data_IF_147398474997
#
_entry.id   IF_147398474997
#
_cell.length_a   1.000
_cell.length_b   1.000
_cell.length_c   1.000
_cell.angle_alpha   90.00
_cell.angle_beta   90.00
_cell.angle_gamma   90.00
#
_symmetry.space_group_name_H-M   'P 1'
#
loop_
_entity.id
_entity.type
_entity.pdbx_description
1 polymer ?
#
# COMPACT_ATOMS: atom_id res chain seq x y z
N UNK A 1 43.07 -12.21 -2.30
CA UNK A 1 41.82 -13.00 -2.23
C UNK A 1 40.99 -12.91 -1.38
N UNK A 2 41.79 -13.12 0.30
CA UNK A 2 40.83 -13.36 1.33
C UNK A 2 40.53 -11.79 1.64
N UNK A 3 41.50 -11.24 1.33
CA UNK A 3 41.61 -9.29 1.82
C UNK A 3 40.26 -8.73 0.70
N UNK A 4 40.26 -9.33 -0.66
CA UNK A 4 39.09 -8.80 -1.35
C UNK A 4 37.59 -9.12 -1.01
N UNK A 5 37.65 -10.47 -0.60
CA UNK A 5 36.35 -11.33 0.13
C UNK A 5 36.10 -10.45 0.72
N UNK A 6 36.54 -10.00 2.15
CA UNK A 6 36.19 -9.21 3.31
C UNK A 6 36.03 -7.67 2.87
N UNK A 7 36.60 -7.37 1.81
CA UNK A 7 35.95 -5.60 1.45
C UNK A 7 34.88 -5.97 0.61
N UNK A 8 34.80 -7.00 -0.09
CA UNK A 8 33.17 -6.92 -0.69
C UNK A 8 32.67 -7.53 0.40
N UNK A 9 32.47 -8.00 0.87
CA UNK A 9 31.19 -8.76 1.93
C UNK A 9 31.15 -6.60 2.87
N UNK A 10 31.90 -6.55 3.85
CA UNK A 10 32.14 -4.97 4.22
C UNK A 10 31.45 -4.11 3.48
N UNK A 11 31.66 -4.00 2.14
CA UNK A 11 31.58 -2.93 1.16
C UNK A 11 29.68 -3.29 0.94
N UNK A 12 29.05 -4.76 0.88
CA UNK A 12 27.62 -5.46 0.32
C UNK A 12 27.14 -5.06 2.08
N UNK A 13 27.94 -5.26 3.13
CA UNK A 13 27.04 -4.88 4.66
C UNK A 13 26.90 -3.54 4.43
N UNK A 14 27.34 -2.76 4.24
CA UNK A 14 27.20 -1.04 4.54
C UNK A 14 26.40 -0.19 3.55
N UNK A 15 26.02 -1.22 2.36
CA UNK A 15 24.92 -0.98 1.19
C UNK A 15 23.80 -0.66 1.71
N UNK A 16 23.09 0.59 1.65
CA UNK A 16 21.66 0.88 1.57
C UNK A 16 20.58 -0.57 1.41
N UNK A 17 20.90 -0.87 0.81
CA UNK A 17 19.72 -2.09 -0.58
C UNK A 17 20.21 -3.09 0.21
N UNK A 18 21.03 -3.55 1.65
CA UNK A 18 21.30 -5.02 2.04
C UNK A 18 21.07 -5.16 3.36
N UNK A 19 20.42 -5.80 3.84
CA UNK A 19 19.96 -6.55 5.48
C UNK A 19 20.56 -7.30 5.94
N UNK A 20 20.86 -8.40 5.41
CA UNK A 20 22.41 -8.90 5.51
C UNK A 20 23.18 -9.79 4.53
N UNK A 21 24.30 -10.12 4.99
CA UNK A 21 25.73 -10.65 4.22
C UNK A 21 25.99 -11.73 5.23
N UNK A 22 26.08 -13.14 4.24
CA UNK A 22 27.15 -14.45 4.34
C UNK A 22 27.97 -14.93 3.58
N UNK A 23 28.73 -14.78 4.13
CA UNK A 23 30.41 -15.49 3.54
C UNK A 23 29.80 -16.73 3.51
N UNK A 24 30.12 -17.78 2.42
CA UNK A 24 29.67 -19.01 2.08
C UNK A 24 30.59 -19.95 1.35
N UNK A 25 32.30 -20.58 2.31
CA UNK A 25 33.21 -20.98 1.14
C UNK A 25 32.89 -21.88 0.55
N UNK A 26 33.26 -22.06 -0.51
CA UNK A 26 33.02 -23.43 -1.55
C UNK A 26 33.03 -24.94 -0.86
N UNK A 27 33.95 -24.53 0.35
CA UNK A 27 33.67 -25.98 0.76
C UNK A 27 32.39 -26.09 1.69
N UNK A 28 32.01 -25.21 2.72
CA UNK A 28 30.84 -25.49 3.12
C UNK A 28 29.48 -25.21 2.11
N UNK A 29 29.79 -24.61 0.99
CA UNK A 29 28.78 -24.94 -0.13
C UNK A 29 28.75 -26.41 -0.35
N UNK A 30 29.57 -26.90 -0.68
CA UNK A 30 30.10 -28.22 -0.75
C UNK A 30 29.00 -29.42 -0.05
N UNK A 31 29.91 -29.20 1.02
CA UNK A 31 28.85 -29.54 2.41
C UNK A 31 26.88 -29.84 2.38
N UNK A 32 27.33 -28.42 2.16
CA UNK A 32 25.47 -27.95 2.03
C UNK A 32 24.51 -28.65 1.01
N UNK A 33 25.10 -28.35 -0.99
CA UNK A 33 24.67 -28.89 -1.48
C UNK A 33 24.74 -30.42 -1.74
N UNK A 34 25.55 -31.39 -1.27
CA UNK A 34 25.94 -32.69 -1.08
C UNK A 34 24.58 -33.23 0.02
N UNK A 35 24.12 -32.81 1.06
CA UNK A 35 22.83 -32.66 2.01
C UNK A 35 21.65 -31.89 1.26
N UNK A 36 21.26 -31.15 0.62
CA UNK A 36 20.72 -31.04 -0.66
C UNK A 36 19.91 -32.55 -1.28
N UNK A 37 21.03 -32.33 -1.79
CA UNK A 37 20.45 -33.48 -2.98
C UNK A 37 20.76 -34.93 -2.42
N UNK A 38 21.37 -35.41 -1.32
CA UNK A 38 21.47 -36.41 -0.90
C UNK A 38 22.75 -37.57 -0.92
N UNK A 39 23.29 -37.05 -1.79
CA UNK A 39 24.71 -37.69 -2.31
C UNK A 39 25.87 -36.78 -2.86
N UNK A 40 27.07 -37.66 -2.30
CA UNK A 40 27.94 -36.70 -2.21
C UNK A 40 28.72 -37.07 -3.83
N UNK A 41 28.90 -35.52 -4.76
CA UNK A 41 28.91 -35.12 -5.96
C UNK A 41 30.44 -35.07 -5.75
N UNK A 42 31.09 -34.85 -4.81
CA UNK A 42 32.59 -35.33 -4.87
C UNK A 42 33.09 -36.31 -4.79
N UNK A 43 32.56 -37.08 -4.56
CA UNK A 43 33.02 -38.79 -4.72
C UNK A 43 32.71 -39.25 -6.38
N UNK A 44 31.95 -38.63 -7.01
CA UNK A 44 31.90 -38.39 -8.13
C UNK A 44 32.54 -37.40 -9.19
N UNK A 45 32.49 -36.72 -8.89
CA UNK A 45 33.63 -35.65 -9.46
C UNK A 45 34.98 -35.33 -9.23
N UNK A 46 35.25 -36.05 -8.42
CA UNK A 46 36.99 -36.05 -7.82
C UNK A 46 37.81 -34.97 -7.37
N UNK A 47 36.61 -33.69 -7.73
CA UNK A 47 37.23 -32.30 -7.38
C UNK A 47 35.87 -31.38 -6.54
N UNK A 48 35.45 -30.53 -5.80
CA UNK A 48 34.85 -29.46 -5.97
C UNK A 48 34.79 -28.54 -6.85
N UNK A 49 33.90 -27.95 -7.74
CA UNK A 49 33.49 -26.95 -8.66
C UNK A 49 32.72 -26.10 -8.14
N UNK A 50 32.53 -26.28 -7.20
CA UNK A 50 31.93 -24.70 -6.50
C UNK A 50 32.62 -23.65 -6.09
N UNK A 51 32.42 -22.23 -6.02
CA UNK A 51 33.13 -21.35 -5.43
C UNK A 51 32.99 -20.17 -4.27
N UNK A 52 33.83 -19.60 -3.76
CA UNK A 52 33.20 -18.81 -2.51
C UNK A 52 32.06 -18.19 -2.93
N UNK A 53 30.92 -17.50 -2.38
CA UNK A 53 30.15 -17.11 -2.44
C UNK A 53 29.71 -16.09 -1.72
N UNK A 54 29.03 -14.84 -1.55
CA UNK A 54 28.52 -13.98 -0.65
C UNK A 54 26.87 -14.16 -0.82
N UNK A 55 26.13 -14.40 0.15
CA UNK A 55 24.73 -14.38 0.17
C UNK A 55 24.42 -13.06 0.45
N UNK A 56 23.66 -12.02 -0.57
CA UNK A 56 23.42 -10.87 0.29
C UNK A 56 21.32 -10.81 0.49
N UNK A 57 21.23 -11.23 1.53
CA UNK A 57 19.87 -10.38 2.11
C UNK A 57 19.39 -8.79 1.83
N UNK A 58 18.55 -9.05 0.55
CA UNK A 58 18.21 -7.41 0.36
C UNK A 58 16.67 -6.83 1.46
N UNK A 59 16.84 -5.86 1.64
CA UNK A 59 15.69 -5.08 2.08
C UNK A 59 14.34 -5.21 0.88
N UNK A 60 13.19 -5.14 1.78
CA UNK A 60 12.31 -5.89 0.63
C UNK A 60 11.91 -4.44 -0.46
N UNK A 61 11.94 -2.92 0.18
CA UNK A 61 12.30 -1.94 -0.92
C UNK A 61 13.02 -1.91 -1.71
N UNK A 62 14.21 -2.97 -1.93
CA UNK A 62 14.98 -3.31 -3.27
C UNK A 62 14.60 -4.10 -4.19
N UNK A 63 13.65 -5.28 -3.37
CA UNK A 63 13.47 -6.29 -4.21
C UNK A 63 12.34 -5.90 -5.13
N UNK A 64 12.64 -5.01 -6.71
CA UNK A 64 11.91 -4.95 -7.47
C UNK A 64 12.66 -5.29 -8.91
N UNK A 65 12.50 -5.39 -10.05
CA UNK A 65 12.95 -6.70 -11.01
C UNK A 65 14.13 -5.59 -11.67
N UNK A 66 13.69 -3.80 -11.84
CA UNK A 66 14.71 -2.79 -11.99
C UNK A 66 15.56 -2.48 -11.06
N UNK A 67 15.40 -2.53 -9.87
CA UNK A 67 16.31 -2.04 -8.45
C UNK A 67 17.26 -3.77 -8.77
N UNK A 68 16.92 -4.79 -8.66
CA UNK A 68 17.82 -5.63 -8.52
C UNK A 68 18.54 -6.05 -9.96
N UNK A 69 18.15 -5.73 -11.06
CA UNK A 69 19.46 -5.85 -11.93
C UNK A 69 19.91 -4.64 -12.23
N UNK A 70 19.76 -3.29 -11.41
CA UNK A 70 20.56 -2.08 -11.44
C UNK A 70 21.80 -2.71 -10.28
N UNK A 71 21.21 -3.52 -9.38
CA UNK A 71 22.35 -3.73 -8.14
C UNK A 71 23.53 -5.32 -9.00
N UNK A 72 22.59 -5.82 -9.74
CA UNK A 72 23.31 -7.00 -10.46
C UNK A 72 24.00 -6.18 -11.51
N UNK A 73 24.06 -5.40 -11.96
CA UNK A 73 24.97 -4.83 -13.16
C UNK A 73 25.68 -4.23 -12.14
N UNK A 74 25.86 -3.59 -11.42
CA UNK A 74 26.92 -3.03 -10.17
C UNK A 74 27.67 -3.64 -9.73
N UNK A 75 27.81 -4.80 -9.48
CA UNK A 75 27.93 -5.54 -8.30
C UNK A 75 28.98 -6.39 -9.95
N UNK A 76 28.57 -6.96 -11.09
CA UNK A 76 29.36 -7.73 -12.14
C UNK A 76 30.30 -6.75 -12.49
N UNK A 77 30.22 -5.29 -12.66
CA UNK A 77 31.49 -4.62 -13.20
C UNK A 77 32.84 -4.85 -12.49
N UNK A 78 32.48 -5.05 -10.96
CA UNK A 78 33.37 -5.29 -9.92
C UNK A 78 34.84 -6.70 -10.57
N UNK A 79 35.99 -6.21 -10.63
CA UNK A 79 37.08 -7.11 -11.32
C UNK A 79 37.07 -8.56 -10.36
N UNK A 80 36.61 -8.56 -9.21
CA UNK A 80 36.86 -9.64 -8.46
C UNK A 80 35.53 -10.02 -8.08
N UNK A 81 34.33 -9.64 -8.38
CA UNK A 81 33.20 -10.56 -9.21
C UNK A 81 32.83 -11.59 -10.16
N UNK A 82 32.95 -12.46 -10.07
CA UNK A 82 32.81 -13.36 -11.28
C UNK A 82 31.51 -13.25 -12.18
N UNK A 83 30.53 -13.81 -10.93
CA UNK A 83 28.78 -13.86 -11.55
C UNK A 83 28.06 -13.45 -10.90
N UNK A 84 26.78 -12.94 -10.31
CA UNK A 84 25.71 -12.71 -9.95
C UNK A 84 24.91 -13.58 -9.95
N UNK A 85 24.64 -14.75 -9.77
CA UNK A 85 23.56 -15.68 -9.67
C UNK A 85 21.79 -14.83 -8.52
N UNK A 86 20.77 -14.85 -9.48
CA UNK A 86 19.62 -14.39 -8.62
C UNK A 86 18.16 -14.92 -9.44
N UNK A 87 17.42 -15.32 -8.92
CA UNK A 87 16.25 -15.44 -9.83
C UNK A 87 15.23 -14.46 -10.27
N UNK A 88 15.58 -14.31 -11.71
CA UNK A 88 15.34 -13.24 -12.19
C UNK A 88 13.53 -13.75 -12.79
N UNK A 89 13.48 -14.86 -12.83
CA UNK A 89 11.91 -15.03 -13.36
C UNK A 89 10.99 -15.17 -12.19
N UNK A 90 11.86 -15.28 -10.98
CA UNK A 90 10.53 -15.30 -10.06
C UNK A 90 10.41 -14.09 -9.23
N UNK A 91 11.15 -12.98 -9.46
CA UNK A 91 11.27 -11.84 -8.84
C UNK A 91 10.30 -11.15 -10.04
N UNK A 92 10.06 -11.36 -10.91
CA UNK A 92 9.95 -10.67 -12.63
C UNK A 92 8.10 -11.12 -11.93
N UNK A 93 8.09 -12.73 -11.85
CA UNK A 93 6.53 -12.97 -11.39
C UNK A 93 5.63 -12.30 -10.30
N UNK A 94 6.97 -11.57 -9.35
CA UNK A 94 6.46 -11.55 -7.92
C UNK A 94 6.04 -9.84 -7.91
N UNK A 95 7.03 -9.21 -8.45
CA UNK A 95 6.53 -7.83 -8.66
C UNK A 95 5.55 -7.49 -9.68
N UNK A 96 5.33 -8.68 -10.69
CA UNK A 96 4.57 -8.19 -11.70
C UNK A 96 3.20 -8.73 -10.89
N UNK A 97 3.01 -9.46 -10.23
CA UNK A 97 1.67 -9.92 -9.50
C UNK A 97 1.42 -8.84 -8.64
N UNK A 98 2.34 -8.52 -7.76
CA UNK A 98 2.14 -7.57 -6.79
C UNK A 98 1.47 -6.20 -7.24
N UNK A 99 2.03 -5.54 -7.89
CA UNK A 99 1.54 -4.35 -9.35
C UNK A 99 0.12 -4.79 -9.51
N UNK A 100 0.12 -6.16 -10.38
CA UNK A 100 -1.36 -6.68 -10.61
C UNK A 100 -2.67 -6.28 -9.56
N UNK A 101 -2.42 -7.06 -8.37
CA UNK A 101 -2.91 -6.93 -7.50
C UNK A 101 -3.34 -5.74 -6.61
N UNK A 102 -2.19 -4.94 -6.78
CA UNK A 102 -2.37 -3.32 -6.06
C UNK A 102 -3.36 -2.69 -6.78
N UNK A 103 -3.01 -2.87 -8.27
CA UNK A 103 -3.66 -2.06 -9.62
C UNK A 103 -5.26 -2.44 -9.80
N UNK A 104 -5.86 -3.68 -8.84
CA UNK A 104 -7.29 -4.21 -8.51
C UNK A 104 -7.85 -4.09 -7.55
N UNK A 105 -6.51 -3.79 -6.51
CA UNK A 105 -7.08 -3.34 -5.42
C UNK A 105 -7.78 -1.78 -5.60
N UNK A 106 -6.89 -0.68 -6.03
CA UNK A 106 -7.05 0.60 -6.42
C UNK A 106 -8.36 0.39 -6.65
N UNK A 107 -8.52 0.24 -8.06
CA UNK A 107 -9.83 -0.26 -8.80
C UNK A 107 -10.82 0.02 -7.85
N UNK A 108 -10.90 -1.26 -7.44
CA UNK A 108 -12.11 -1.66 -6.06
C UNK A 108 -12.35 -0.51 -4.98
N UNK A 109 -11.18 -0.03 -4.57
CA UNK A 109 -11.49 1.06 -3.57
C UNK A 109 -11.99 2.22 -4.43
N UNK A 110 -11.41 2.85 -5.54
CA UNK A 110 -12.55 3.53 -6.44
C UNK A 110 -13.77 3.88 -6.98
N UNK A 111 -14.09 2.10 -7.34
CA UNK A 111 -15.39 2.08 -6.69
C UNK A 111 -16.44 1.61 -5.73
N UNK A 112 -16.10 1.26 -5.03
CA UNK A 112 -16.49 1.38 -3.75
C UNK A 112 -16.22 2.72 -3.44
N UNK A 113 -15.67 4.06 -3.22
CA UNK A 113 -15.66 4.88 -2.83
C UNK A 113 -16.80 5.84 -3.46
N UNK A 114 -17.13 5.45 -5.08
CA UNK A 114 -18.06 6.18 -5.73
C UNK A 114 -19.60 5.63 -5.79
N UNK A 115 -19.55 4.08 -5.32
CA UNK A 115 -20.62 3.35 -4.90
C UNK A 115 -21.17 4.73 -3.25
N UNK A 116 -20.01 4.59 -2.41
CA UNK A 116 -20.26 5.70 -1.16
C UNK A 116 -20.93 7.12 -1.83
N UNK A 117 -20.15 7.55 -2.80
CA UNK A 117 -21.00 9.01 -3.15
C UNK A 117 -22.19 8.94 -3.57
N UNK A 118 -22.46 8.00 -4.69
CA UNK A 118 -24.21 7.51 -4.42
C UNK A 118 -24.90 7.79 -3.77
N UNK A 119 -24.77 6.84 -2.38
CA UNK A 119 -25.35 6.39 -1.56
C UNK A 119 -25.42 7.77 -0.84
N UNK A 120 -24.28 8.42 -0.61
CA UNK A 120 -24.29 9.67 -0.07
C UNK A 120 -25.78 10.40 -0.19
N UNK A 121 -24.89 10.90 -1.50
CA UNK A 121 -26.11 11.75 -2.81
C UNK A 121 -27.66 11.16 -2.78
N UNK A 122 -27.92 9.70 -2.56
CA UNK A 122 -29.18 9.75 -2.89
C UNK A 122 -30.11 9.85 -1.08
N UNK A 123 -29.52 9.68 -0.34
CA UNK A 123 -29.61 9.88 1.59
C UNK A 123 -30.05 10.98 1.66
N UNK A 124 -28.86 12.06 0.82
CA UNK A 124 -29.11 13.55 0.98
C UNK A 124 -30.67 13.70 0.46
N UNK A 125 -30.46 13.57 -0.51
CA UNK A 125 -32.01 14.02 -1.15
C UNK A 125 -33.37 13.47 -0.53
N UNK A 126 -33.05 12.43 -0.20
CA UNK A 126 -34.54 11.92 0.71
C UNK A 126 -34.78 12.65 1.89
N UNK A 127 -33.34 13.31 2.66
CA UNK A 127 -33.37 14.22 3.76
C UNK A 127 -34.10 15.63 3.35
N UNK A 128 -33.62 16.16 2.40
CA UNK A 128 -34.09 17.45 1.58
C UNK A 128 -35.62 17.17 1.23
N UNK A 129 -35.94 15.87 0.70
CA UNK A 129 -37.36 15.69 0.23
C UNK A 129 -38.13 15.95 1.61
N UNK A 130 -37.88 15.15 2.48
CA UNK A 130 -38.41 15.54 3.55
C UNK A 130 -38.95 16.93 4.39
N UNK A 131 -37.84 17.34 4.29
CA UNK A 131 -38.23 18.73 4.56
C UNK A 131 -38.54 19.63 3.42
N UNK A 132 -39.13 19.19 2.59
CA UNK A 132 -39.36 20.31 1.22
C UNK A 132 -40.20 21.88 1.60
N UNK A 133 -40.75 21.57 2.83
CA UNK A 133 -42.03 22.87 2.87
C UNK A 133 -41.08 23.57 3.96
N UNK A 134 -40.23 23.55 4.68
CA UNK A 134 -39.77 24.08 5.47
C UNK A 134 -38.25 25.15 4.57
N UNK A 135 -38.06 24.05 3.54
CA UNK A 135 -37.17 24.93 2.84
C UNK A 135 -37.36 26.29 1.60
N UNK A 136 -39.16 25.67 1.57
CA UNK A 136 -40.06 26.53 0.77
C UNK A 136 -40.41 27.77 1.33
N UNK A 137 -40.62 27.60 2.63
CA UNK A 137 -41.36 28.56 3.77
C UNK A 137 -39.52 29.21 3.98
N UNK A 138 -38.40 29.02 4.07
CA UNK A 138 -37.32 30.19 4.35
C UNK A 138 -37.31 30.84 2.92
N UNK A 139 -37.21 30.13 1.45
CA UNK A 139 -37.24 30.62 0.15
C UNK A 139 -38.31 31.64 0.22
N UNK A 140 -39.64 31.48 0.56
CA UNK A 140 -40.95 32.58 0.32
C UNK A 140 -40.18 34.06 1.72
N UNK A 141 -39.64 33.79 2.79
CA UNK A 141 -39.16 34.45 3.53
C UNK A 141 -37.63 35.36 3.26
N UNK A 142 -37.07 34.70 2.03
CA UNK A 142 -35.89 35.66 1.73
C UNK A 142 -34.44 34.67 1.82
N UNK A 143 -35.01 33.62 2.54
CA UNK A 143 -33.26 33.03 2.93
C UNK A 143 -32.58 32.56 1.50
N UNK A 144 -31.20 32.74 2.02
CA UNK A 144 -30.49 32.98 0.91
C UNK A 144 -29.93 31.24 0.72
N UNK A 145 -29.97 30.49 -0.62
CA UNK A 145 -29.18 29.32 -0.54
C UNK A 145 -28.21 28.26 0.32
N UNK A 146 -26.85 30.12 0.57
CA UNK A 146 -25.96 29.79 1.68
C UNK A 146 -27.07 29.69 3.17
N UNK A 147 -27.49 29.89 3.33
CA UNK A 147 -28.31 29.97 4.48
C UNK A 147 -29.01 28.19 4.68
N UNK A 148 -30.11 28.22 3.93
CA UNK A 148 -30.50 27.05 4.14
C UNK A 148 -29.88 25.38 3.88
N UNK A 149 -28.39 25.49 2.68
CA UNK A 149 -27.30 24.31 3.19
C UNK A 149 -26.50 24.02 4.25
N UNK A 150 -25.95 24.82 4.86
CA UNK A 150 -25.41 25.05 6.45
C UNK A 150 -25.77 23.75 7.01
N UNK A 151 -27.06 23.97 8.03
CA UNK A 151 -27.12 22.92 8.87
C UNK A 151 -27.08 21.43 7.84
N UNK A 152 -27.30 20.86 6.93
CA UNK A 152 -27.23 19.86 5.90
C UNK A 152 -25.49 19.48 6.19
N UNK A 153 -24.72 20.71 5.56
CA UNK A 153 -23.42 20.41 5.42
C UNK A 153 -23.37 19.92 7.02
N UNK A 154 -23.28 20.88 7.99
CA UNK A 154 -22.75 20.26 9.04
C UNK A 154 -22.89 19.19 10.03
N UNK A 155 -24.09 18.88 9.59
CA UNK A 155 -24.80 17.89 9.80
C UNK A 155 -23.77 16.60 9.60
N UNK A 156 -23.67 16.71 7.73
CA UNK A 156 -23.05 15.63 7.39
C UNK A 156 -21.63 15.46 7.64
N UNK A 157 -20.77 16.69 7.55
CA UNK A 157 -19.92 16.19 8.05
C UNK A 157 -19.45 15.96 9.52
N UNK A 158 -20.45 15.93 10.69
CA UNK A 158 -20.11 15.05 11.72
C UNK A 158 -20.72 13.87 11.68
N UNK A 159 -21.29 13.70 11.10
CA UNK A 159 -21.74 12.08 10.57
C UNK A 159 -20.21 11.27 9.76
N UNK A 160 -19.76 12.15 9.13
CA UNK A 160 -18.78 11.55 8.23
C UNK A 160 -17.59 11.82 9.53
N UNK A 161 -17.32 12.50 10.28
CA UNK A 161 -16.15 12.17 11.34
C UNK A 161 -16.17 11.18 11.88
N UNK A 162 -17.44 11.65 12.82
CA UNK A 162 -18.46 9.91 13.49
C UNK A 162 -17.92 8.21 12.55
N UNK A 163 -18.12 8.35 11.45
CA UNK A 163 -18.18 7.22 10.52
C UNK A 163 -16.75 7.18 9.84
N UNK A 164 -15.64 8.22 9.79
CA UNK A 164 -14.34 7.93 9.57
C UNK A 164 -13.62 7.22 11.49
N UNK A 165 -13.55 8.02 12.16
CA UNK A 165 -13.64 7.16 13.73
C UNK A 165 -13.84 6.19 13.66
N UNK A 166 -15.11 5.92 13.32
CA UNK A 166 -15.72 4.13 13.51
C UNK A 166 -14.48 3.36 12.29
N UNK A 167 -14.39 3.90 11.30
CA UNK A 167 -13.46 3.17 10.57
C UNK A 167 -11.89 3.13 10.58
N UNK A 168 -11.42 4.32 11.76
CA UNK A 168 -10.61 3.56 11.82
C UNK A 168 -9.96 3.25 13.21
N UNK A 169 -10.80 2.82 14.17
CA UNK A 169 -11.14 1.97 14.72
C UNK A 169 -11.42 0.47 13.96
N UNK A 170 -12.01 0.03 13.15
CA UNK A 170 -11.76 -1.07 12.47
C UNK A 170 -10.74 -1.34 11.58
N UNK A 171 -10.06 -0.26 11.08
CA UNK A 171 -8.85 -0.50 10.74
C UNK A 171 -7.35 -0.87 11.69
N UNK A 172 -7.67 0.01 12.64
CA UNK A 172 -6.79 -0.69 13.73
C UNK A 172 -6.97 -2.15 14.40
N UNK A 173 -7.93 -2.88 14.62
CA UNK A 173 -8.43 -4.11 14.78
C UNK A 173 -7.69 -4.89 13.72
N UNK A 174 -8.30 -4.75 12.73
CA UNK A 174 -7.48 -5.25 11.43
C UNK A 174 -6.12 -4.98 11.29
N UNK A 175 -5.01 -3.98 11.15
CA UNK A 175 -3.73 -3.99 11.40
C UNK A 175 -3.22 -5.02 12.80
N UNK A 176 -3.75 -5.25 13.61
CA UNK A 176 -3.68 -5.68 15.07
C UNK A 176 -3.67 -7.35 14.53
N UNK A 177 -5.07 -7.90 14.13
CA UNK A 177 -4.95 -9.06 13.78
C UNK A 177 -3.83 -9.18 12.50
N UNK A 178 -3.39 -8.45 11.95
CA UNK A 178 -2.77 -9.13 11.05
C UNK A 178 -0.74 -8.92 11.02
N UNK A 179 -0.82 -8.31 12.09
CA UNK A 179 0.32 -7.97 13.02
C UNK A 179 0.87 -9.40 13.95
N UNK A 180 -0.34 -10.35 14.36
CA UNK A 180 -0.11 -11.06 15.29
C UNK A 180 -0.06 -12.21 14.10
N UNK A 181 -0.91 -12.36 13.15
CA UNK A 181 -0.80 -13.62 11.83
C UNK A 181 0.77 -13.24 11.15
N UNK A 182 1.48 -11.85 10.91
CA UNK A 182 2.48 -12.58 9.81
C UNK A 182 2.99 -11.01 10.59
N UNK A 183 3.84 -11.42 11.76
CA UNK A 183 4.94 -10.70 12.10
C UNK A 183 6.20 -10.12 11.61
N UNK A 184 6.43 -11.31 10.62
CA UNK A 184 7.52 -10.66 9.24
C UNK A 184 7.15 -9.35 8.72
N UNK A 185 6.08 -8.75 8.62
CA UNK A 185 5.48 -7.81 8.07
C UNK A 185 5.80 -6.55 8.85
N UNK A 186 6.14 -6.61 10.04
CA UNK A 186 6.36 -5.39 11.23
C UNK A 186 5.87 -4.23 10.42
N UNK A 187 3.86 -4.64 10.24
CA UNK A 187 3.03 -3.24 9.75
C UNK A 187 3.15 -2.19 11.10
N UNK A 188 3.42 -2.16 12.61
CA UNK A 188 2.87 -1.83 12.95
C UNK A 188 4.71 -0.60 13.69
N UNK A 189 5.46 -1.26 12.83
CA UNK A 189 7.16 -0.61 12.99
C UNK A 189 7.24 0.86 12.28
N UNK A 190 6.42 0.94 10.98
CA UNK A 190 6.57 2.20 10.39
C UNK A 190 5.28 3.05 11.01
N UNK A 191 5.79 3.52 11.94
CA UNK A 191 5.06 4.44 13.01
C UNK A 191 4.51 5.76 11.11
N UNK A 192 5.17 5.87 10.51
CA UNK A 192 4.84 7.18 9.21
C UNK A 192 4.25 6.66 8.55
N UNK A 193 4.33 5.61 7.82
CA UNK A 193 3.26 5.08 6.94
C UNK A 193 1.55 4.86 7.56
N UNK A 194 1.68 4.57 9.57
CA UNK A 194 0.35 4.56 10.08
C UNK A 194 0.21 5.29 10.15
N UNK A 195 0.68 6.83 10.48
CA UNK A 195 0.01 8.26 10.62
C UNK A 195 -0.67 8.51 8.99
N UNK A 196 0.21 8.64 8.18
CA UNK A 196 -0.65 8.55 6.85
C UNK A 196 -1.47 7.82 6.58
N UNK A 197 -1.83 6.69 6.61
CA UNK A 197 -2.56 5.97 6.37
C UNK A 197 -3.84 6.24 7.24
N UNK A 198 -3.77 6.32 8.51
CA UNK A 198 -4.75 7.25 9.54
C UNK A 198 -5.19 8.57 9.20
N UNK A 199 -4.44 9.58 9.02
CA UNK A 199 -4.53 10.80 8.41
C UNK A 199 -5.00 10.41 7.53
N UNK A 200 -5.10 10.05 6.37
CA UNK A 200 -5.61 10.17 5.25
C UNK A 200 -7.03 9.65 4.91
N UNK A 201 -7.48 8.29 5.93
CA UNK A 201 -8.43 7.89 5.80
C UNK A 201 -9.49 8.89 6.06
N UNK A 202 -9.32 9.10 7.64
CA UNK A 202 -10.02 10.39 8.63
C UNK A 202 -9.94 11.57 7.33
N UNK A 203 -8.96 12.33 6.43
CA UNK A 203 -9.17 13.49 5.96
C UNK A 203 -10.24 12.81 4.45
N UNK A 204 -10.01 12.16 4.23
CA UNK A 204 -10.85 11.47 3.12
C UNK A 204 -12.51 11.55 3.36
N UNK A 205 -12.49 10.59 4.33
CA UNK A 205 -13.99 10.63 5.06
C UNK A 205 -14.40 11.23 5.21
N UNK A 206 -14.18 12.63 6.03
CA UNK A 206 -14.86 13.98 5.84
C UNK A 206 -14.86 14.77 4.69
N UNK A 207 -13.92 14.86 3.76
CA UNK A 207 -13.92 15.38 2.57
C UNK A 207 -14.47 14.98 1.43
N UNK A 208 -15.02 13.75 1.55
CA UNK A 208 -16.22 13.06 0.35
C UNK A 208 -17.41 13.14 1.24
N UNK A 209 -17.84 13.13 2.07
CA UNK A 209 -18.96 13.50 3.01
C UNK A 209 -19.17 15.02 2.76
N UNK A 210 -18.24 16.05 3.15
CA UNK A 210 -18.61 17.64 2.77
C UNK A 210 -18.81 17.57 1.29
N UNK A 211 -18.19 17.30 0.63
CA UNK A 211 -18.17 17.14 -1.32
C UNK A 211 -19.39 16.64 -1.86
N UNK A 212 -19.54 15.56 -1.39
CA UNK A 212 -20.91 14.84 -1.59
C UNK A 212 -22.29 15.96 -1.45
N UNK A 213 -22.03 16.00 -0.08
CA UNK A 213 -23.26 17.12 0.31
C UNK A 213 -23.53 18.11 0.07
N UNK A 214 -22.42 18.89 -0.67
CA UNK A 214 -22.27 20.28 -1.21
C UNK A 214 -22.99 19.98 -2.46
N UNK A 215 -22.85 19.12 -3.53
CA UNK A 215 -23.17 18.98 -5.00
C UNK A 215 -24.52 18.99 -4.89
N UNK A 216 -24.79 17.94 -3.93
CA UNK A 216 -26.48 17.20 -3.18
C UNK A 216 -27.15 18.61 -3.60
N UNK A 217 -26.67 19.00 -1.85
CA UNK A 217 -27.86 20.19 -1.94
C UNK A 217 -27.37 21.28 -2.92
N UNK A 218 -26.76 21.74 -3.33
CA UNK A 218 -26.75 23.00 -4.58
C UNK A 218 -27.60 22.32 -5.63
N UNK A 219 -27.23 20.91 -6.03
CA UNK A 219 -28.07 20.57 -7.27
C UNK A 219 -29.86 20.55 -7.08
N UNK A 220 -30.23 20.24 -5.63
CA UNK A 220 -31.43 20.38 -5.03
C UNK A 220 -32.25 22.06 -4.76
N UNK A 221 -31.72 22.77 -4.61
CA UNK A 221 -31.95 24.07 -4.52
C UNK A 221 -31.67 25.23 -5.90
N UNK A 222 -31.06 24.32 -6.39
CA UNK A 222 -31.04 24.94 -7.82
C UNK A 222 -32.58 24.63 -8.52
N UNK A 223 -33.22 23.44 -8.65
CA UNK A 223 -34.61 23.29 -8.91
C UNK A 223 -35.54 24.22 -8.91
N UNK A 224 -36.49 24.96 -10.26
CA UNK A 224 -37.18 25.36 -10.20
C UNK A 224 -38.57 24.99 -9.24
N UNK A 225 -39.48 25.95 -8.85
CA UNK A 225 -40.53 25.46 -7.65
C UNK A 225 -41.18 24.92 -8.36
N UNK A 226 -41.45 24.79 -9.59
CA UNK A 226 -42.82 23.89 -10.81
C UNK A 226 -42.00 22.20 -10.50
N UNK A 227 -40.73 21.70 -10.88
CA UNK A 227 -40.76 20.73 -10.56
C UNK A 227 -40.50 19.91 -9.36
N UNK A 228 -41.24 20.36 -8.53
CA UNK A 228 -41.16 19.78 -6.99
C UNK A 228 -42.72 19.02 -6.60
N UNK A 229 -43.43 19.50 -7.59
CA UNK A 229 -44.62 18.89 -7.75
C UNK A 229 -45.14 17.80 -8.55
N UNK A 230 -44.27 17.00 -9.14
CA UNK A 230 -43.96 16.09 -10.28
C UNK A 230 -43.50 15.29 -9.81
#
# INVERSE_FOLDING_TARGET
KSVEVDQLQKSLALAAYTKSTSYVSKEDAAEKHSEEIGEDFLEFLGYNPLKNSIDVHLKAEYVATDSLSHIATQLSERDYVEEVSYDRSLVALLTDNVKRIGFWILFASGMFTFIAVLLINSSIRLSIYSKRFIIKTMQMVGATKRFIRRPFIWLNIKLGIIGSLIALVALGIALYYLDIRFPELRILEDIKMLIAIFGGVFILGVLISWISTYFATQRFLNLRTDDLYY
#
